data_IF_219624967934
#
_entry.id   IF_219624967934
#
_cell.length_a   1.000
_cell.length_b   1.000
_cell.length_c   1.000
_cell.angle_alpha   90.00
_cell.angle_beta   90.00
_cell.angle_gamma   90.00
#
_symmetry.space_group_name_H-M   'P 1'
#
loop_
_entity.id
_entity.type
_entity.pdbx_description
1 polymer ?
#
# COMPACT_ATOMS: atom_id res chain seq x y z
N UNK A 1 -28.36 -7.13 25.76
CA UNK A 1 -27.24 -7.65 24.90
C UNK A 1 -27.93 -8.96 24.01
N UNK A 2 -29.29 -9.35 24.21
CA UNK A 2 -30.04 -10.42 24.03
C UNK A 2 -30.73 -10.39 23.10
N UNK A 3 -31.25 -8.70 23.25
CA UNK A 3 -32.44 -8.45 22.50
C UNK A 3 -31.80 -7.33 21.32
N UNK A 4 -30.63 -7.06 20.34
CA UNK A 4 -30.22 -6.14 19.74
C UNK A 4 -28.93 -7.05 19.37
N UNK A 5 -29.06 -7.85 18.06
CA UNK A 5 -28.21 -8.73 17.43
C UNK A 5 -26.66 -8.26 17.11
N UNK A 6 -26.77 -6.82 16.85
CA UNK A 6 -25.74 -5.82 16.75
C UNK A 6 -25.04 -5.01 17.66
N UNK A 7 -25.71 -5.16 19.12
CA UNK A 7 -24.98 -5.02 20.08
C UNK A 7 -23.86 -5.03 20.52
N UNK A 8 -22.87 -4.27 20.39
CA UNK A 8 -21.36 -4.50 20.86
C UNK A 8 -20.72 -3.34 22.00
N UNK A 9 -20.03 -3.87 22.97
CA UNK A 9 -19.68 -3.24 24.08
C UNK A 9 -17.92 -2.74 24.27
N UNK A 10 -18.00 -1.61 24.31
CA UNK A 10 -16.52 -1.04 24.45
C UNK A 10 -16.34 -0.95 26.02
N UNK A 11 -15.28 -2.24 26.63
CA UNK A 11 -14.84 -1.42 27.77
C UNK A 11 -13.81 -0.22 27.79
N UNK A 12 -14.19 0.46 28.33
CA UNK A 12 -12.86 1.75 28.54
C UNK A 12 -11.53 1.21 29.57
N UNK A 13 -10.79 1.88 29.02
CA UNK A 13 -9.09 1.83 29.38
C UNK A 13 -9.30 1.38 30.85
N UNK A 14 -9.79 1.78 31.79
CA UNK A 14 -9.61 1.81 33.25
C UNK A 14 -10.43 0.84 33.64
N UNK A 15 -11.33 0.13 32.44
CA UNK A 15 -12.53 -1.16 32.77
C UNK A 15 -12.12 -2.26 31.80
N UNK A 16 -10.85 -2.37 30.76
CA UNK A 16 -10.65 -3.90 29.92
C UNK A 16 -10.50 -4.59 31.06
N UNK A 17 -9.48 -4.48 31.97
CA UNK A 17 -9.52 -5.81 33.22
C UNK A 17 -10.35 -6.49 33.28
N UNK A 18 -11.69 -6.06 33.47
CA UNK A 18 -13.10 -6.50 33.46
C UNK A 18 -13.36 -7.46 32.46
N UNK A 19 -12.54 -7.35 31.38
CA UNK A 19 -12.89 -8.12 30.03
C UNK A 19 -13.56 -9.83 30.23
N UNK A 20 -12.84 -10.49 31.19
CA UNK A 20 -12.58 -11.69 31.00
C UNK A 20 -13.73 -12.30 31.77
N UNK A 21 -14.07 -11.52 33.32
CA UNK A 21 -15.33 -11.45 34.13
C UNK A 21 -16.74 -11.11 33.00
N UNK A 22 -16.95 -10.31 31.95
CA UNK A 22 -17.73 -9.76 31.10
C UNK A 22 -17.63 -11.02 30.45
N UNK A 23 -16.66 -11.30 29.63
CA UNK A 23 -16.94 -12.81 28.27
C UNK A 23 -17.68 -13.84 29.10
N UNK A 24 -16.89 -14.41 30.45
CA UNK A 24 -17.38 -15.75 31.46
C UNK A 24 -19.30 -15.25 31.75
N UNK A 25 -19.53 -13.52 32.23
CA UNK A 25 -20.72 -13.58 31.92
C UNK A 25 -21.92 -13.61 31.02
N UNK A 26 -21.38 -13.07 29.89
CA UNK A 26 -21.97 -13.48 28.52
C UNK A 26 -22.34 -14.91 28.54
N UNK A 27 -20.98 -15.54 28.82
CA UNK A 27 -21.24 -17.46 28.50
C UNK A 27 -22.01 -17.56 29.36
N UNK A 28 -22.13 -17.51 30.78
CA UNK A 28 -23.36 -17.59 31.49
C UNK A 28 -25.01 -17.18 31.08
N UNK A 29 -25.39 -16.42 30.05
CA UNK A 29 -26.31 -15.64 29.58
C UNK A 29 -26.57 -16.56 28.08
N UNK A 30 -25.68 -17.41 27.69
CA UNK A 30 -25.82 -18.32 26.99
C UNK A 30 -25.10 -18.14 25.64
N UNK A 31 -24.37 -17.13 25.32
CA UNK A 31 -23.48 -16.98 24.17
C UNK A 31 -22.26 -17.69 24.33
N UNK A 32 -21.80 -18.25 23.26
CA UNK A 32 -20.70 -19.45 22.59
C UNK A 32 -19.22 -17.84 23.08
N UNK A 33 -17.89 -18.64 23.63
CA UNK A 33 -17.02 -17.87 24.05
C UNK A 33 -16.55 -16.90 22.88
N UNK A 34 -16.77 -17.63 22.14
CA UNK A 34 -16.40 -16.66 19.79
C UNK A 34 -17.44 -15.33 19.94
N UNK A 35 -18.49 -15.69 20.27
CA UNK A 35 -19.92 -14.71 20.44
C UNK A 35 -19.46 -13.54 21.47
N UNK A 36 -19.12 -13.98 22.45
CA UNK A 36 -19.28 -13.02 23.52
C UNK A 36 -17.59 -12.12 23.19
N UNK A 37 -16.70 -12.77 22.56
CA UNK A 37 -15.59 -12.11 22.00
C UNK A 37 -15.70 -11.53 20.91
N UNK A 38 -16.26 -11.42 20.24
CA UNK A 38 -17.43 -10.78 19.30
C UNK A 38 -17.49 -9.40 19.27
N UNK A 39 -18.46 -9.40 20.85
CA UNK A 39 -19.12 -8.76 21.36
C UNK A 39 -18.57 -7.61 22.53
N UNK A 40 -17.58 -7.81 23.12
CA UNK A 40 -16.48 -6.95 24.01
C UNK A 40 -15.55 -6.54 22.85
N UNK A 41 -15.01 -5.04 23.50
CA UNK A 41 -14.04 -4.51 22.98
C UNK A 41 -13.40 -4.32 23.86
N UNK A 42 -11.89 -4.17 24.36
CA UNK A 42 -11.28 -4.42 25.32
C UNK A 42 -10.26 -2.48 24.92
N UNK A 43 -10.37 -1.68 25.48
CA UNK A 43 -10.17 -0.35 24.88
C UNK A 43 -8.28 -0.31 25.54
N UNK A 44 -7.47 -0.03 24.76
CA UNK A 44 -6.39 0.26 25.45
C UNK A 44 -5.46 1.35 24.72
N UNK A 45 -5.59 2.54 25.65
CA UNK A 45 -4.79 3.74 25.10
C UNK A 45 -3.05 3.85 25.17
N UNK A 46 -2.85 4.03 23.94
CA UNK A 46 -1.59 4.29 23.27
C UNK A 46 -1.01 5.47 23.15
N UNK A 47 -1.30 6.17 24.19
CA UNK A 47 -0.58 7.88 23.79
C UNK A 47 0.17 7.79 25.11
N UNK A 48 0.29 7.12 26.35
CA UNK A 48 1.29 7.62 27.03
C UNK A 48 2.40 6.25 27.32
N UNK A 49 2.69 5.35 26.01
CA UNK A 49 3.41 3.90 26.39
C UNK A 49 4.72 4.05 25.62
N UNK A 50 4.94 4.84 24.71
CA UNK A 50 5.97 4.06 23.68
C UNK A 50 5.85 2.84 23.19
N UNK A 51 6.73 2.87 21.93
CA UNK A 51 6.73 1.43 21.01
C UNK A 51 6.64 0.15 21.48
N UNK A 52 7.31 -0.10 22.58
CA UNK A 52 6.88 -1.47 22.98
C UNK A 52 5.83 -1.68 24.13
N UNK A 53 5.02 -1.12 23.87
CA UNK A 53 4.14 -1.25 24.79
C UNK A 53 3.84 -1.24 26.28
N UNK A 54 5.38 -1.08 27.10
CA UNK A 54 5.58 -1.13 28.32
C UNK A 54 4.49 0.25 29.17
N UNK A 55 3.97 -0.43 30.52
CA UNK A 55 3.23 0.46 30.92
C UNK A 55 1.67 0.04 30.47
N UNK A 56 1.41 -0.67 29.73
CA UNK A 56 0.03 -1.28 29.05
C UNK A 56 -0.87 -2.39 30.12
N UNK A 57 -1.76 -2.20 30.19
CA UNK A 57 -2.47 -3.45 30.65
C UNK A 57 -2.52 -5.00 29.64
N UNK A 58 -1.63 -5.32 28.74
CA UNK A 58 -1.80 -5.82 27.84
C UNK A 58 -2.21 -7.43 28.23
N UNK A 59 -1.32 -7.87 29.26
CA UNK A 59 -1.20 -9.03 29.87
C UNK A 59 -2.02 -9.63 30.72
N UNK A 60 -2.90 -8.41 31.34
CA UNK A 60 -3.96 -8.65 32.58
C UNK A 60 -5.00 -8.53 31.85
N UNK A 61 -5.38 -7.58 30.42
CA UNK A 61 -6.49 -7.81 29.62
C UNK A 61 -6.59 -9.26 28.72
N UNK A 62 -5.65 -9.01 27.79
CA UNK A 62 -5.47 -10.11 26.67
C UNK A 62 -4.85 -11.88 27.63
N UNK A 63 -3.84 -11.88 28.35
CA UNK A 63 -3.14 -13.16 28.98
C UNK A 63 -3.01 -14.30 27.72
N UNK A 64 -2.03 -15.21 28.24
CA UNK A 64 -1.59 -16.05 27.24
C UNK A 64 -2.37 -17.23 26.64
N UNK A 65 -3.60 -16.97 27.27
CA UNK A 65 -4.41 -18.48 27.18
C UNK A 65 -5.94 -18.23 27.38
N UNK A 66 -6.09 -17.10 27.70
CA UNK A 66 -7.72 -16.57 27.88
C UNK A 66 -8.01 -15.00 27.97
N UNK A 67 -8.35 -15.33 26.75
CA UNK A 67 -9.09 -13.24 26.27
C UNK A 67 -9.67 -13.17 26.62
N UNK A 68 -9.91 -11.94 26.94
CA UNK A 68 -10.84 -11.12 28.25
C UNK A 68 -11.77 -10.22 26.89
N UNK A 69 -11.58 -10.53 25.76
CA UNK A 69 -12.35 -9.07 24.55
C UNK A 69 -11.66 -9.73 23.17
N UNK A 70 -12.88 -8.49 22.38
CA UNK A 70 -11.58 -7.89 21.24
C UNK A 70 -10.91 -6.87 21.76
N UNK A 71 -9.41 -6.80 21.16
CA UNK A 71 -8.51 -5.54 21.26
C UNK A 71 -9.24 -4.37 20.42
N UNK A 72 -9.68 -2.79 21.28
CA UNK A 72 -9.49 -1.72 20.36
C UNK A 72 -8.39 -0.40 20.70
N UNK A 73 -8.03 -0.19 19.74
CA UNK A 73 -6.39 0.52 19.94
C UNK A 73 -6.86 2.35 19.34
N UNK A 74 -6.54 2.86 21.07
CA UNK A 74 -7.26 4.03 21.28
C UNK A 74 -5.66 4.65 20.46
N UNK A 75 -5.43 5.50 19.41
CA UNK A 75 -4.57 6.23 18.96
C UNK A 75 -3.60 5.49 19.07
N UNK A 76 -3.13 4.72 18.31
CA UNK A 76 -1.88 3.54 18.39
C UNK A 76 -1.07 4.52 16.76
N UNK A 77 -1.41 5.19 16.30
CA UNK A 77 -0.61 6.65 15.38
C UNK A 77 0.06 7.27 16.50
N UNK A 78 0.19 7.93 18.06
CA UNK A 78 0.56 8.45 18.90
C UNK A 78 1.83 7.58 18.72
N UNK A 79 2.15 6.80 19.01
CA UNK A 79 3.30 5.48 19.05
C UNK A 79 4.11 5.44 18.08
N UNK A 80 3.21 5.18 16.91
CA UNK A 80 4.36 4.57 15.74
C UNK A 80 4.35 6.06 14.79
N UNK A 81 3.71 7.52 15.14
CA UNK A 81 3.84 8.65 14.54
C UNK A 81 4.97 9.63 15.48
N UNK A 82 4.89 9.26 16.49
CA UNK A 82 5.07 10.15 17.53
C UNK A 82 6.68 10.24 17.61
N UNK A 83 7.89 11.12 17.86
CA UNK A 83 9.22 11.27 18.46
C UNK A 83 9.94 10.96 16.99
N UNK A 84 10.10 11.88 16.44
CA UNK A 84 10.59 12.06 14.92
C UNK A 84 9.85 11.94 13.39
N UNK A 85 8.67 11.49 13.39
CA UNK A 85 7.79 11.39 12.42
C UNK A 85 7.09 13.08 12.44
N UNK A 86 6.37 13.33 13.62
CA UNK A 86 5.57 14.13 13.83
C UNK A 86 5.87 15.59 13.38
N UNK A 87 7.13 16.01 13.62
CA UNK A 87 8.12 17.15 13.51
C UNK A 87 8.49 17.12 12.06
N UNK A 88 8.90 15.91 11.52
CA UNK A 88 9.26 15.90 9.89
C UNK A 88 8.07 16.13 8.98
N UNK A 89 6.68 15.85 9.25
CA UNK A 89 6.22 15.84 8.93
C UNK A 89 5.07 16.63 8.72
N UNK A 90 4.38 17.37 9.99
CA UNK A 90 3.28 18.19 10.10
C UNK A 90 4.02 19.55 10.73
N UNK A 91 5.29 19.79 11.36
CA UNK A 91 5.32 20.85 11.63
C UNK A 91 6.06 21.91 10.14
N UNK A 92 6.64 20.52 9.00
CA UNK A 92 6.89 21.21 7.95
C UNK A 92 6.64 20.97 6.97
N UNK A 93 4.99 20.54 7.05
CA UNK A 93 3.99 20.37 5.78
C UNK A 93 4.09 19.17 4.94
N UNK A 94 5.47 18.83 5.15
CA UNK A 94 5.81 18.02 4.44
C UNK A 94 4.66 16.53 3.45
N UNK A 95 4.05 16.81 2.58
CA UNK A 95 3.65 16.06 1.45
C UNK A 95 4.29 14.52 0.80
N UNK A 96 5.42 15.01 0.38
CA UNK A 96 6.04 13.91 -0.54
C UNK A 96 7.42 14.91 -0.53
N UNK A 97 8.51 13.98 -1.34
CA UNK A 97 10.23 14.07 -1.48
C UNK A 97 10.91 13.25 -0.60
N UNK A 98 11.66 13.40 -0.29
CA UNK A 98 12.92 12.37 0.14
C UNK A 98 12.65 12.74 1.93
N UNK A 99 12.15 13.55 2.86
CA UNK A 99 12.33 13.52 4.30
C UNK A 99 10.56 13.00 4.18
N UNK A 100 9.64 12.91 3.07
CA UNK A 100 8.59 12.09 3.31
C UNK A 100 8.83 10.44 3.25
N UNK A 101 9.80 10.16 2.37
CA UNK A 101 9.77 8.56 2.05
C UNK A 101 10.63 8.24 3.23
N UNK A 102 11.59 9.13 4.26
CA UNK A 102 12.71 8.59 5.07
C UNK A 102 11.65 8.58 6.70
N UNK A 103 10.68 9.43 6.75
CA UNK A 103 9.48 9.53 7.20
C UNK A 103 8.77 7.96 7.43
N UNK A 104 8.22 7.72 6.05
CA UNK A 104 7.56 6.67 5.75
C UNK A 104 8.65 5.34 6.25
N UNK A 105 9.64 4.96 5.95
CA UNK A 105 10.59 4.14 6.49
C UNK A 105 10.43 3.98 7.67
N UNK A 106 10.41 5.17 8.16
CA UNK A 106 10.74 5.09 10.05
C UNK A 106 8.98 4.41 10.43
N UNK A 107 7.79 4.56 10.10
CA UNK A 107 6.86 4.70 10.30
C UNK A 107 6.29 3.18 10.13
N UNK A 108 7.05 2.63 9.03
CA UNK A 108 6.91 1.15 8.79
C UNK A 108 7.85 0.06 10.41
N UNK A 109 9.20 0.84 10.25
CA UNK A 109 9.93 0.20 11.62
C UNK A 109 9.34 0.27 12.67
N UNK A 110 8.70 1.83 13.46
CA UNK A 110 7.84 1.73 14.15
C UNK A 110 6.73 0.61 14.52
N UNK A 111 6.25 0.30 13.59
CA UNK A 111 4.77 -0.42 13.42
C UNK A 111 5.49 -1.96 13.43
N UNK A 112 6.92 -1.92 12.98
CA UNK A 112 7.11 -3.30 13.28
C UNK A 112 7.42 -3.78 14.65
N UNK A 113 8.23 -2.56 15.22
CA UNK A 113 8.52 -2.74 16.74
C UNK A 113 7.04 -2.97 17.54
N UNK A 114 6.04 -1.86 17.07
CA UNK A 114 4.57 -2.17 18.07
C UNK A 114 3.86 -3.49 17.59
N UNK A 115 4.09 -4.25 16.48
CA UNK A 115 3.07 -5.17 16.11
C UNK A 115 3.65 -6.57 16.68
N UNK A 116 4.90 -6.38 16.05
CA UNK A 116 5.82 -7.83 16.27
C UNK A 116 7.08 -7.69 16.62
N UNK A 117 7.04 -7.40 17.79
CA UNK A 117 8.44 -6.75 18.31
C UNK A 117 9.53 -6.29 17.70
N UNK A 118 10.70 -6.83 17.87
CA UNK A 118 12.18 -6.18 17.88
C UNK A 118 12.94 -6.60 16.48
N UNK A 119 13.32 -5.90 15.47
CA UNK A 119 14.20 -6.04 14.26
C UNK A 119 13.86 -7.31 13.57
N UNK A 120 12.54 -7.43 13.42
CA UNK A 120 12.15 -8.35 12.70
C UNK A 120 12.04 -9.83 13.14
N UNK A 121 12.69 -10.17 14.02
CA UNK A 121 12.20 -11.38 14.38
C UNK A 121 11.54 -11.38 15.60
N UNK A 122 9.68 -11.79 15.57
CA UNK A 122 8.80 -12.37 16.90
C UNK A 122 8.54 -13.17 17.66
N UNK A 123 10.25 -13.85 18.06
CA UNK A 123 10.72 -14.60 18.66
C UNK A 123 11.83 -14.03 19.28
N UNK A 124 12.50 -13.24 19.54
CA UNK A 124 13.43 -12.40 20.09
C UNK A 124 12.75 -10.91 20.93
N UNK A 125 12.13 -11.39 22.09
CA UNK A 125 11.90 -10.46 23.47
C UNK A 125 12.73 -9.72 23.73
N UNK A 126 14.47 -9.94 23.08
CA UNK A 126 15.14 -9.73 24.18
C UNK A 126 15.91 -7.93 23.99
N UNK A 127 16.19 -7.28 24.57
CA UNK A 127 16.49 -5.72 24.18
C UNK A 127 15.38 -4.89 23.79
N UNK A 128 14.15 -5.34 24.61
CA UNK A 128 12.80 -4.46 24.55
C UNK A 128 11.80 -4.46 25.72
N UNK A 129 12.82 -4.26 26.94
CA UNK A 129 12.10 -5.00 28.06
C UNK A 129 10.82 -6.01 28.40
N UNK A 130 11.07 -6.84 27.38
CA UNK A 130 10.28 -8.02 27.32
C UNK A 130 9.38 -8.22 26.53
N UNK A 131 9.02 -6.80 25.65
CA UNK A 131 8.18 -6.54 24.96
C UNK A 131 7.55 -7.65 23.48
N UNK A 132 6.69 -8.57 23.66
CA UNK A 132 6.70 -9.30 22.91
C UNK A 132 5.94 -9.06 21.28
N UNK A 133 5.74 -7.41 21.08
CA UNK A 133 4.65 -6.82 20.31
C UNK A 133 3.16 -7.19 21.13
N UNK A 134 2.50 -6.08 20.00
CA UNK A 134 0.95 -6.85 20.35
C UNK A 134 0.65 -8.01 20.00
N UNK A 135 0.87 -8.55 18.67
CA UNK A 135 0.37 -9.87 18.28
C UNK A 135 0.87 -10.86 19.27
N UNK A 136 1.96 -10.65 20.22
CA UNK A 136 2.47 -11.39 20.98
C UNK A 136 1.39 -11.09 22.01
N UNK A 137 0.65 -10.38 22.58
CA UNK A 137 -0.26 -10.34 23.81
C UNK A 137 -1.78 -10.56 23.09
N UNK A 138 -1.94 -10.83 22.41
CA UNK A 138 -3.26 -11.37 21.60
C UNK A 138 -3.62 -12.00 21.19
N UNK A 139 -4.36 -13.17 20.95
CA UNK A 139 -4.99 -13.92 19.95
C UNK A 139 -4.83 -13.60 18.63
N UNK A 140 -3.62 -13.61 17.47
CA UNK A 140 -3.72 -12.70 16.57
C UNK A 140 -4.95 -13.86 15.40
N UNK A 141 -5.34 -13.31 14.67
CA UNK A 141 -6.13 -13.90 13.41
C UNK A 141 -5.63 -13.43 12.65
N UNK A 142 -5.03 -13.96 11.06
CA UNK A 142 -4.86 -13.10 10.15
C UNK A 142 -6.66 -12.42 9.07
N UNK A 143 -6.32 -11.44 8.93
CA UNK A 143 -7.50 -10.63 8.76
C UNK A 143 -7.09 -11.08 6.93
N UNK A 144 -6.28 -12.06 6.31
CA UNK A 144 -6.01 -12.34 4.88
C UNK A 144 -6.39 -13.57 4.81
N UNK A 145 -7.72 -13.94 4.26
CA UNK A 145 -8.68 -15.21 4.42
C UNK A 145 -8.95 -15.23 2.96
N UNK A 146 -8.83 -14.63 2.47
CA UNK A 146 -10.50 -14.28 1.00
C UNK A 146 -8.96 -14.07 -0.28
N UNK A 147 -9.56 -14.76 -1.44
CA UNK A 147 -9.22 -15.12 -2.58
C UNK A 147 -9.88 -14.07 -3.32
N UNK A 148 -9.47 -13.26 -4.43
CA UNK A 148 -7.69 -13.56 -4.81
C UNK A 148 -6.76 -12.61 -3.76
N UNK A 149 -6.29 -12.67 -3.14
CA UNK A 149 -5.07 -12.23 -2.75
C UNK A 149 -4.19 -10.96 -2.95
N UNK A 150 -3.66 -10.24 -3.07
CA UNK A 150 -2.90 -9.80 -4.29
C UNK A 150 -2.06 -8.55 -3.59
N UNK A 151 -1.04 -8.30 -3.30
CA UNK A 151 -0.31 -7.11 -3.17
C UNK A 151 0.97 -6.79 -4.07
N UNK A 152 1.22 -5.19 -4.47
CA UNK A 152 2.50 -5.33 -5.04
C UNK A 152 3.08 -4.11 -4.26
N UNK A 153 3.04 -4.36 -3.05
CA UNK A 153 3.47 -3.41 -1.46
C UNK A 153 3.55 -1.94 -1.87
N UNK A 154 2.36 -1.17 -2.55
CA UNK A 154 1.98 -0.03 -1.88
C UNK A 154 2.24 0.61 -1.10
N UNK A 155 2.99 1.65 -0.68
CA UNK A 155 3.03 2.21 0.78
C UNK A 155 1.33 3.64 0.77
N UNK A 156 1.03 3.88 -0.68
CA UNK A 156 0.24 4.65 -0.83
C UNK A 156 1.12 5.99 -1.20
N UNK A 157 2.20 5.82 -1.42
CA UNK A 157 3.63 7.07 -1.84
C UNK A 157 3.75 7.10 -3.20
N UNK A 158 4.69 7.51 -3.49
CA UNK A 158 5.36 7.23 -4.73
C UNK A 158 5.83 8.46 -5.36
N UNK A 159 7.14 8.44 -6.16
CA UNK A 159 7.83 9.50 -6.96
C UNK A 159 7.09 9.09 -8.35
N UNK A 160 6.61 8.10 -8.49
CA UNK A 160 6.32 7.82 -10.01
C UNK A 160 5.14 6.65 -9.60
N UNK A 161 3.69 6.65 -10.96
CA UNK A 161 2.99 5.51 -11.07
C UNK A 161 3.55 4.38 -11.83
N UNK A 162 3.56 3.65 -11.82
CA UNK A 162 3.51 2.37 -12.44
C UNK A 162 2.65 1.51 -12.75
N UNK A 163 2.23 0.82 -13.80
CA UNK A 163 1.57 0.11 -14.62
C UNK A 163 1.87 -0.96 -14.98
N UNK A 164 2.18 -2.49 -14.49
CA UNK A 164 2.48 -3.59 -15.00
C UNK A 164 4.00 -3.31 -15.27
N UNK A 165 5.03 -2.92 -14.64
CA UNK A 165 6.29 -2.42 -15.12
C UNK A 165 6.92 -1.14 -15.54
N UNK A 166 5.24 -0.49 -16.38
CA UNK A 166 5.38 0.73 -16.81
C UNK A 166 5.04 2.15 -16.03
N UNK A 167 6.31 2.72 -16.48
CA UNK A 167 6.14 4.21 -15.71
C UNK A 167 4.90 4.80 -16.20
N UNK A 168 3.72 5.44 -15.81
CA UNK A 168 3.23 5.90 -16.09
C UNK A 168 2.55 7.59 -16.21
N UNK A 169 2.92 7.72 -14.69
CA UNK A 169 3.26 9.27 -14.35
C UNK A 169 4.69 9.48 -13.50
N UNK A 170 5.09 10.31 -13.65
CA UNK A 170 6.29 11.21 -13.14
C UNK A 170 6.17 12.07 -11.95
N UNK A 171 4.62 12.30 -11.83
CA UNK A 171 5.21 13.62 -10.18
C UNK A 171 4.80 12.64 -9.33
N UNK A 172 5.56 13.35 -8.08
CA UNK A 172 5.29 12.44 -6.50
C UNK A 172 4.07 13.25 -6.03
N UNK A 173 3.51 11.47 -5.32
CA UNK A 173 1.89 11.25 -4.76
C UNK A 173 1.80 10.92 -3.82
N UNK A 174 1.02 11.21 -3.09
CA UNK A 174 0.57 10.61 -1.86
C UNK A 174 -1.15 10.26 -1.88
N UNK A 175 -1.49 9.63 -1.45
CA UNK A 175 -2.92 9.08 -1.34
C UNK A 175 -3.00 7.52 -0.59
N UNK A 176 -2.60 7.48 0.62
CA UNK A 176 -3.04 6.89 1.62
C UNK A 176 -4.26 5.50 1.63
N UNK A 177 -5.24 5.57 0.93
CA UNK A 177 -6.51 4.76 0.68
C UNK A 177 -5.76 4.26 -0.49
N UNK A 178 -4.78 3.91 -1.16
CA UNK A 178 -4.04 3.51 -2.17
C UNK A 178 -2.75 2.37 -1.39
N UNK A 179 -2.59 2.40 -0.29
CA UNK A 179 -1.72 1.30 0.28
C UNK A 179 -2.69 0.41 0.18
N UNK A 180 -1.42 -1.06 -0.35
CA UNK A 180 -2.10 -2.25 0.39
C UNK A 180 -1.34 -2.54 1.38
N UNK A 181 -2.22 -4.07 1.87
CA UNK A 181 -1.48 -4.86 3.04
C UNK A 181 0.02 -4.69 2.89
N UNK A 182 0.96 -4.64 3.98
CA UNK A 182 2.11 -4.64 3.72
C UNK A 182 2.74 -6.16 4.15
N UNK A 183 3.71 -6.17 4.18
CA UNK A 183 4.37 -7.67 4.86
C UNK A 183 3.98 -7.50 6.37
N UNK A 184 3.16 -8.88 6.77
CA UNK A 184 3.25 -8.88 8.47
C UNK A 184 4.35 -8.47 9.02
N UNK A 185 5.48 -9.07 8.53
CA UNK A 185 7.25 -9.01 9.34
C UNK A 185 7.77 -8.27 8.67
N UNK A 186 8.40 -7.06 9.07
CA UNK A 186 9.75 -6.05 8.56
C UNK A 186 10.58 -5.72 8.85
N UNK A 187 11.59 -6.42 8.68
CA UNK A 187 11.79 -7.62 7.58
C UNK A 187 12.61 -8.52 8.54
N UNK A 188 12.24 -9.89 8.33
CA UNK A 188 12.41 -11.03 9.37
C UNK A 188 13.16 -11.73 8.12
N UNK A 189 14.69 -11.91 8.22
CA UNK A 189 15.37 -12.26 7.80
C UNK A 189 15.99 -13.07 8.65
N UNK A 190 15.92 -14.57 8.19
CA UNK A 190 17.16 -15.89 8.79
C UNK A 190 18.10 -15.31 7.52
N UNK A 191 19.13 -14.20 8.13
CA UNK A 191 20.93 -14.36 7.67
C UNK A 191 21.42 -15.48 8.69
N UNK A 192 22.67 -15.84 7.25
CA UNK A 192 24.10 -16.29 8.08
C UNK A 192 24.10 -14.83 8.45
N UNK A 193 25.40 -15.30 9.24
CA UNK A 193 26.01 -14.09 10.13
C UNK A 193 26.83 -13.10 9.12
N UNK A 194 27.27 -13.56 7.66
CA UNK A 194 28.06 -12.84 6.94
C UNK A 194 27.63 -12.28 5.42
N UNK A 195 26.37 -12.36 5.45
CA UNK A 195 25.33 -11.77 4.55
C UNK A 195 24.55 -10.77 4.34
N UNK A 196 24.37 -10.33 5.49
CA UNK A 196 23.91 -9.18 5.66
C UNK A 196 22.76 -8.61 4.81
N UNK A 197 21.69 -9.62 4.14
CA UNK A 197 21.08 -9.39 3.40
C UNK A 197 19.80 -8.60 3.88
N UNK A 198 19.41 -7.56 3.53
CA UNK A 198 18.37 -6.39 3.97
C UNK A 198 17.17 -6.41 2.70
N UNK A 199 15.96 -5.83 3.40
CA UNK A 199 15.34 -5.34 2.47
C UNK A 199 14.67 -4.15 2.84
N UNK A 200 14.58 -3.36 1.69
CA UNK A 200 13.98 -1.24 2.20
C UNK A 200 12.73 -1.63 0.96
N UNK A 201 12.10 -0.15 0.95
CA UNK A 201 11.27 0.47 0.18
C UNK A 201 11.93 0.84 -1.12
N UNK A 202 11.50 0.36 -1.89
CA UNK A 202 12.21 1.04 -3.33
C UNK A 202 10.86 2.26 -4.22
N UNK A 203 11.13 3.53 -4.14
CA UNK A 203 10.45 4.16 -4.83
C UNK A 203 10.78 4.68 -6.02
N UNK A 204 11.82 3.62 -6.76
CA UNK A 204 12.36 4.51 -8.25
C UNK A 204 11.87 3.61 -9.22
N UNK A 205 11.26 2.03 -8.81
CA UNK A 205 10.97 0.91 -9.39
C UNK A 205 9.88 0.27 -8.65
N UNK A 206 9.15 0.18 -9.34
CA UNK A 206 7.75 -0.33 -9.05
C UNK A 206 6.76 -1.43 -10.16
N UNK A 207 6.10 -2.11 -9.74
CA UNK A 207 5.81 -3.06 -10.88
C UNK A 207 4.05 -2.48 -11.15
N UNK A 208 3.05 -2.23 -9.95
CA UNK A 208 2.28 -1.26 -9.78
C UNK A 208 2.44 -0.20 -8.47
N UNK A 209 1.60 0.69 -8.85
CA UNK A 209 1.37 1.79 -7.61
C UNK A 209 3.02 2.50 -8.39
N UNK A 210 3.35 2.99 -6.81
CA UNK A 210 4.33 3.66 -6.61
C UNK A 210 6.04 3.13 -5.78
N UNK A 211 5.94 1.92 -5.18
CA UNK A 211 6.60 1.33 -4.28
C UNK A 211 6.70 0.03 -4.74
N UNK A 212 7.83 -0.86 -4.45
CA UNK A 212 8.14 -1.87 -4.34
C UNK A 212 9.01 -2.50 -3.29
N UNK A 213 9.62 -3.67 -3.21
CA UNK A 213 10.70 -4.02 -2.03
C UNK A 213 11.60 -4.12 -2.66
N UNK A 214 13.06 -3.65 -2.21
CA UNK A 214 14.12 -4.28 -2.74
C UNK A 214 15.18 -5.07 -2.01
N UNK A 215 15.55 -5.98 -2.21
CA UNK A 215 16.57 -6.90 -1.37
C UNK A 215 17.80 -6.54 -1.81
N UNK A 216 18.65 -6.48 -1.39
CA UNK A 216 20.36 -5.99 -1.30
C UNK A 216 20.85 -6.62 -0.34
N UNK A 217 22.15 -7.38 -0.93
CA UNK A 217 23.22 -8.05 0.23
C UNK A 217 23.91 -9.08 -0.19
N UNK A 218 24.59 -9.83 0.60
CA UNK A 218 25.28 -10.91 -0.41
C UNK A 218 24.90 -12.47 -0.23
N UNK A 219 25.15 -13.32 -1.16
CA UNK A 219 24.45 -14.58 -1.16
C UNK A 219 25.75 -15.50 -0.80
N UNK A 220 25.99 -16.13 0.21
CA UNK A 220 26.89 -17.46 0.32
C UNK A 220 26.61 -18.33 -0.72
N UNK A 221 27.42 -19.34 -0.98
CA UNK A 221 26.98 -20.14 -1.62
C UNK A 221 26.42 -21.35 -0.84
N UNK A 222 24.99 -21.50 -1.68
CA UNK A 222 24.43 -22.72 -0.75
C UNK A 222 24.08 -22.58 0.55
N UNK A 223 23.65 -21.12 0.71
CA UNK A 223 23.32 -20.92 2.42
C UNK A 223 22.28 -20.23 1.56
N UNK A 224 20.74 -20.57 2.99
CA UNK A 224 19.33 -19.99 2.88
C UNK A 224 19.16 -18.72 3.59
N UNK A 225 18.54 -18.25 3.04
CA UNK A 225 17.67 -16.94 3.86
C UNK A 225 16.60 -16.81 3.86
N UNK A 226 15.81 -17.45 4.48
CA UNK A 226 14.27 -17.40 4.86
C UNK A 226 14.37 -16.06 5.37
N UNK A 227 12.54 -15.82 3.90
CA UNK A 227 12.47 -14.70 4.74
C UNK A 227 11.10 -14.45 4.99
N UNK A 228 10.43 -14.51 5.95
CA UNK A 228 8.68 -14.65 6.08
C UNK A 228 7.84 -13.11 5.90
N UNK A 229 7.03 -13.02 5.04
CA UNK A 229 6.17 -11.85 4.81
C UNK A 229 5.03 -11.72 5.23
N UNK A 230 4.12 -12.52 4.96
CA UNK A 230 2.62 -12.29 5.66
C UNK A 230 2.20 -13.64 6.12
N UNK A 231 1.59 -13.17 7.13
CA UNK A 231 0.39 -14.41 8.19
C UNK A 231 -0.73 -14.50 7.31
N UNK A 232 -1.16 -15.76 7.04
CA UNK A 232 -2.69 -15.64 6.27
C UNK A 232 -3.33 -16.67 6.88
N UNK A 233 -4.73 -16.66 6.31
CA UNK A 233 -5.29 -17.87 6.32
C UNK A 233 -6.28 -18.06 5.29
N UNK A 234 -5.43 -18.37 4.17
CA UNK A 234 -6.29 -18.65 3.33
C UNK A 234 -6.27 -20.13 2.66
N UNK A 235 -7.31 -20.61 2.17
CA UNK A 235 -7.56 -22.15 1.89
C UNK A 235 -7.25 -22.32 0.78
N UNK A 236 -6.83 -23.01 0.38
CA UNK A 236 -6.17 -23.98 -1.44
C UNK A 236 -7.42 -24.48 -2.08
N UNK A 237 -7.96 -24.08 -3.25
CA UNK A 237 -8.25 -25.02 -3.72
C UNK A 237 -7.58 -25.72 -5.03
N UNK A 238 -8.00 -26.75 -5.86
CA UNK A 238 -7.38 -27.25 -6.86
C UNK A 238 -7.49 -26.00 -8.04
N UNK A 239 -6.12 -26.11 -8.60
CA UNK A 239 -5.60 -25.02 -9.74
C UNK A 239 -5.92 -23.55 -9.13
N UNK A 240 -5.75 -23.26 -7.78
CA UNK A 240 -5.33 -22.05 -7.37
C UNK A 240 -3.64 -21.72 -7.41
N UNK A 241 -3.68 -20.25 -7.88
CA UNK A 241 -2.27 -20.30 -7.93
C UNK A 241 -1.65 -19.23 -7.34
N UNK A 242 -0.15 -19.21 -7.45
CA UNK A 242 0.82 -18.60 -6.44
C UNK A 242 1.46 -17.28 -7.59
N UNK A 243 1.12 -16.35 -7.50
CA UNK A 243 2.18 -15.62 -8.35
C UNK A 243 2.99 -14.62 -7.74
N UNK A 244 4.43 -14.56 -8.64
CA UNK A 244 5.18 -13.64 -8.28
C UNK A 244 6.03 -12.79 -9.18
N UNK A 245 5.70 -11.60 -8.93
CA UNK A 245 6.11 -10.52 -10.07
C UNK A 245 7.68 -9.92 -9.33
N UNK A 246 9.29 -10.01 -9.99
CA UNK A 246 10.37 -9.92 -9.44
C UNK A 246 11.13 -9.50 -10.50
N UNK A 247 12.65 -8.72 -10.18
CA UNK A 247 13.78 -8.85 -11.05
C UNK A 247 14.43 -9.20 -10.12
N UNK A 248 15.56 -9.67 -10.73
CA UNK A 248 17.14 -9.83 -9.78
C UNK A 248 17.79 -10.18 -10.79
N UNK A 249 19.24 -10.34 -10.20
CA UNK A 249 20.68 -10.10 -11.15
C UNK A 249 20.89 -11.29 -11.04
N UNK A 250 20.16 -12.39 -10.60
CA UNK A 250 20.89 -13.60 -10.05
C UNK A 250 19.66 -15.24 -11.13
N UNK A 251 19.89 -15.18 -11.39
CA UNK A 251 18.63 -16.69 -11.87
C UNK A 251 18.46 -17.68 -10.96
N UNK A 252 17.46 -18.05 -10.72
CA UNK A 252 17.15 -19.20 -9.68
C UNK A 252 17.34 -18.52 -8.50
N UNK A 253 17.63 -17.60 -7.80
CA UNK A 253 17.70 -17.05 -6.40
C UNK A 253 16.93 -16.81 -5.53
N UNK A 254 15.93 -17.48 -6.16
CA UNK A 254 14.32 -16.74 -4.87
C UNK A 254 13.46 -18.02 -5.41
N UNK A 255 13.03 -18.60 -4.13
CA UNK A 255 12.52 -19.95 -3.90
C UNK A 255 11.17 -19.42 -2.96
N UNK A 256 10.19 -19.44 -3.38
CA UNK A 256 8.56 -19.35 -2.77
C UNK A 256 8.47 -20.53 -1.77
N UNK A 257 8.35 -20.54 -0.68
CA UNK A 257 7.70 -21.23 0.69
C UNK A 257 6.43 -20.86 1.50
N UNK A 258 5.31 -21.52 1.02
CA UNK A 258 4.31 -21.55 1.53
C UNK A 258 4.29 -22.40 2.77
N UNK A 259 4.19 -21.88 4.18
CA UNK A 259 3.85 -22.60 5.58
C UNK A 259 2.37 -23.13 5.52
N UNK A 260 1.84 -24.66 5.95
CA UNK A 260 0.76 -24.94 5.86
C UNK A 260 0.52 -25.40 7.24
N UNK A 261 0.99 -24.89 8.28
CA UNK A 261 0.78 -24.49 9.50
C UNK A 261 0.92 -23.28 10.63
N UNK A 262 -0.05 -23.08 11.33
CA UNK A 262 0.24 -21.75 12.24
C UNK A 262 1.24 -20.99 12.66
N UNK A 263 2.28 -22.06 13.20
CA UNK A 263 3.98 -22.25 13.52
C UNK A 263 4.33 -21.08 12.80
N UNK A 264 5.38 -20.41 13.51
CA UNK A 264 6.31 -19.68 12.91
C UNK A 264 7.28 -20.51 12.12
N UNK A 265 7.72 -21.57 12.67
CA UNK A 265 8.48 -22.81 12.38
C UNK A 265 7.21 -23.83 11.55
N UNK A 266 6.54 -23.23 10.14
CA UNK A 266 5.43 -24.24 9.77
C UNK A 266 6.32 -25.29 8.71
N UNK A 267 5.67 -26.01 8.69
CA UNK A 267 5.82 -27.08 7.31
C UNK A 267 6.21 -26.54 6.38
N UNK A 268 6.96 -26.35 5.77
CA UNK A 268 7.48 -25.54 4.41
C UNK A 268 7.09 -26.35 3.21
N UNK A 269 5.94 -26.27 2.22
CA UNK A 269 5.84 -26.24 0.84
C UNK A 269 6.86 -25.25 -0.06
N UNK A 270 7.80 -25.82 -1.23
CA UNK A 270 8.38 -25.36 -1.92
C UNK A 270 7.94 -25.22 -2.81
N UNK A 271 7.31 -24.09 -3.63
CA UNK A 271 7.42 -23.89 -5.09
C UNK A 271 7.97 -24.38 -6.12
N UNK A 272 7.59 -25.34 -7.47
CA UNK A 272 8.72 -25.17 -8.34
C UNK A 272 8.07 -25.60 -9.54
N UNK A 273 8.81 -25.45 -10.64
CA UNK A 273 8.29 -25.36 -11.97
C UNK A 273 6.88 -24.45 -12.58
N UNK A 274 7.71 -22.72 -12.08
CA UNK A 274 6.44 -22.02 -12.67
C UNK A 274 6.78 -21.72 -13.97
N UNK A 275 5.21 -21.33 -14.66
CA UNK A 275 5.32 -20.60 -15.92
C UNK A 275 5.77 -19.29 -15.70
N UNK A 276 6.71 -19.18 -16.39
CA UNK A 276 7.52 -18.10 -16.34
C UNK A 276 6.82 -16.91 -17.43
N UNK A 277 6.56 -15.57 -17.79
CA UNK A 277 6.10 -14.88 -18.53
C UNK A 277 7.41 -13.38 -18.64
N UNK A 278 7.64 -12.20 -18.56
CA UNK A 278 8.35 -11.38 -18.93
C UNK A 278 7.64 -10.09 -19.31
N UNK A 279 7.10 -9.53 -18.35
CA UNK A 279 6.54 -7.91 -18.83
C UNK A 279 7.43 -6.54 -18.53
N UNK A 280 7.66 -5.62 -19.03
CA UNK A 280 8.43 -4.32 -18.82
C UNK A 280 9.51 -4.88 -18.45
N UNK A 281 10.78 -5.91 -18.29
CA UNK A 281 11.40 -6.07 -17.33
C UNK A 281 11.52 -6.84 -16.37
N UNK A 282 10.31 -6.75 -15.73
CA UNK A 282 9.74 -7.66 -14.85
C UNK A 282 9.55 -9.41 -15.14
N UNK A 283 10.13 -10.57 -14.42
CA UNK A 283 9.51 -11.68 -14.28
C UNK A 283 8.84 -11.87 -13.46
N UNK A 284 7.35 -12.56 -14.25
CA UNK A 284 5.97 -12.75 -13.76
C UNK A 284 6.01 -14.08 -13.64
N UNK A 285 6.34 -15.03 -12.54
CA UNK A 285 6.30 -16.32 -12.38
C UNK A 285 4.94 -16.71 -11.11
N UNK A 286 4.13 -17.57 -12.20
CA UNK A 286 3.08 -18.11 -11.87
C UNK A 286 3.17 -19.88 -11.16
N UNK A 287 2.87 -20.31 -10.22
CA UNK A 287 3.26 -21.43 -9.77
C UNK A 287 1.51 -22.24 -9.56
N UNK A 288 1.65 -23.15 -9.53
CA UNK A 288 0.37 -23.95 -9.47
C UNK A 288 0.03 -24.76 -8.08
N UNK A 289 -1.07 -24.36 -7.25
CA UNK A 289 -1.03 -24.69 -6.16
C UNK A 289 -1.95 -26.38 -6.04
N UNK A 290 -2.20 -26.79 -6.96
CA UNK A 290 -2.92 -28.22 -6.73
C UNK A 290 -2.47 -29.32 -6.07
N UNK A 291 -1.18 -29.48 -5.45
CA UNK A 291 -0.94 -29.93 -4.99
C UNK A 291 -0.61 -29.99 -3.12
N UNK A 292 -1.32 -28.56 -2.75
CA UNK A 292 -1.54 -28.26 -1.78
C UNK A 292 -3.10 -27.75 -1.46
N UNK A 293 -4.06 -28.51 -2.32
CA UNK A 293 -5.79 -28.45 -2.47
C UNK A 293 -5.82 -28.86 -0.90
N UNK A 294 -7.05 -28.13 -0.37
CA UNK A 294 -7.83 -28.63 0.97
C UNK A 294 -6.65 -28.34 1.96
N UNK A 295 -5.34 -28.05 2.11
CA UNK A 295 -4.73 -27.21 2.71
C UNK A 295 -5.46 -25.91 3.11
N UNK A 296 -4.86 -24.77 3.98
CA UNK A 296 -4.65 -23.31 4.46
C UNK A 296 -2.83 -23.04 4.24
N UNK A 297 -3.29 -22.24 3.45
CA UNK A 297 -1.87 -21.30 3.72
C UNK A 297 -1.82 -20.52 5.25
N UNK A 298 -0.56 -20.37 5.96
CA UNK A 298 -0.50 -19.70 6.92
C UNK A 298 0.70 -18.35 6.76
N UNK A 299 1.36 -18.77 6.15
CA UNK A 299 2.49 -18.20 5.74
C UNK A 299 3.04 -18.34 4.92
N UNK A 300 3.17 -17.20 3.98
CA UNK A 300 3.93 -17.05 2.93
C UNK A 300 5.56 -16.13 3.29
N UNK A 301 6.28 -16.94 2.59
CA UNK A 301 7.82 -16.66 2.55
C UNK A 301 8.51 -16.67 1.50
N UNK A 302 9.55 -16.73 1.73
CA UNK A 302 10.56 -16.26 0.09
C UNK A 302 12.14 -16.72 0.52
N UNK A 303 12.56 -17.53 0.19
CA UNK A 303 14.08 -17.81 0.57
C UNK A 303 15.07 -17.67 -0.78
N UNK A 304 15.75 -16.46 -0.47
CA UNK A 304 17.10 -16.43 -1.28
C UNK A 304 18.29 -17.10 -1.03
N UNK A 305 18.93 -17.62 -2.29
CA UNK A 305 19.88 -18.51 -2.19
C UNK A 305 20.84 -18.54 -3.80
N UNK A 306 21.82 -19.54 -3.74
CA UNK A 306 22.40 -19.05 -5.12
C UNK A 306 23.43 -20.21 -4.58
N UNK A 307 23.44 -21.01 -5.91
CA UNK A 307 24.62 -22.40 -5.70
C UNK A 307 25.91 -21.77 -5.83
N UNK A 308 26.03 -20.40 -6.32
CA UNK A 308 27.08 -19.97 -6.05
C UNK A 308 27.20 -18.59 -5.52
N UNK A 309 28.49 -18.00 -4.96
CA UNK A 309 28.56 -16.59 -3.98
C UNK A 309 27.86 -15.56 -4.88
N UNK A 310 27.23 -14.30 -4.87
CA UNK A 310 27.26 -13.74 -4.71
C UNK A 310 27.25 -12.27 -4.25
N UNK A 311 28.18 -11.85 -4.45
CA UNK A 311 28.92 -11.08 -3.90
C UNK A 311 28.02 -9.48 -3.70
N UNK A 312 27.30 -9.18 -4.40
CA UNK A 312 26.30 -7.92 -4.79
C UNK A 312 24.76 -8.64 -5.12
N UNK A 313 23.92 -9.23 -4.40
CA UNK A 313 22.78 -9.82 -4.57
C UNK A 313 22.00 -8.43 -4.47
N UNK A 314 21.36 -8.55 -5.37
CA UNK A 314 19.97 -7.24 -5.80
C UNK A 314 18.61 -8.25 -6.29
N UNK A 315 17.61 -7.99 -5.81
CA UNK A 315 16.25 -8.25 -6.40
C UNK A 315 15.22 -7.22 -5.89
N UNK A 316 14.19 -7.53 -6.77
CA UNK A 316 12.99 -6.05 -6.56
C UNK A 316 11.87 -7.36 -6.69
N UNK A 317 11.17 -7.30 -5.70
CA UNK A 317 9.70 -7.77 -5.46
C UNK A 317 8.43 -6.60 -5.94
N UNK A 318 8.25 -7.39 -7.00
CA UNK A 318 7.01 -6.18 -7.17
C UNK A 318 5.33 -6.09 -7.18
N UNK A 319 5.15 -8.08 -7.07
CA UNK A 319 4.24 -8.02 -6.40
C UNK A 319 4.09 -9.46 -6.38
N UNK A 320 2.84 -9.83 -5.73
CA UNK A 320 2.71 -11.28 -5.23
C UNK A 320 1.09 -11.32 -4.65
N UNK A 321 0.76 -12.77 -4.72
CA UNK A 321 -0.43 -13.10 -4.32
C UNK A 321 -0.84 -14.67 -4.90
N UNK A 322 -2.31 -14.86 -4.25
CA UNK A 322 -2.81 -16.35 -4.25
C UNK A 322 -4.05 -15.85 -5.05
N UNK A 323 -4.10 -16.43 -6.31
CA UNK A 323 -5.43 -16.68 -7.18
C UNK A 323 -5.60 -17.53 -7.67
N UNK A 324 -7.10 -17.63 -7.74
CA UNK A 324 -7.97 -18.85 -7.94
C UNK A 324 -8.15 -18.84 -9.55
N UNK A 325 -8.07 -20.36 -9.51
CA UNK A 325 -8.08 -20.78 -11.03
C UNK A 325 -9.24 -20.11 -12.09
N UNK A 326 -8.78 -19.65 -12.85
CA UNK A 326 -9.69 -18.78 -13.94
C UNK A 326 -10.09 -17.57 -13.53
N UNK A 327 -9.47 -16.92 -13.10
CA UNK A 327 -9.76 -16.07 -12.07
C UNK A 327 -9.93 -15.04 -13.27
N UNK A 328 -11.28 -14.26 -13.83
CA UNK A 328 -11.96 -13.50 -14.75
C UNK A 328 -13.34 -12.46 -14.22
N UNK A 329 -13.02 -11.60 -12.71
CA UNK A 329 -14.50 -11.23 -12.28
C UNK A 329 -14.65 -10.46 -13.64
N UNK A 330 -16.45 -10.37 -13.43
CA UNK A 330 -17.14 -9.03 -14.28
C UNK A 330 -16.59 -7.91 -13.80
N UNK A 331 -16.14 -7.02 -14.54
CA UNK A 331 -15.28 -5.64 -13.98
C UNK A 331 -16.63 -4.76 -13.84
N UNK A 332 -16.78 -3.97 -13.07
CA UNK A 332 -17.96 -2.99 -12.77
C UNK A 332 -17.68 -1.94 -13.80
N UNK A 333 -18.92 -1.35 -14.59
CA UNK A 333 -19.41 -0.44 -15.36
C UNK A 333 -19.05 0.81 -14.89
N UNK A 334 -18.07 1.46 -15.59
CA UNK A 334 -18.30 3.22 -15.08
C UNK A 334 -19.12 3.97 -15.71
N UNK A 335 -20.40 4.56 -15.47
CA UNK A 335 -21.48 5.57 -15.90
C UNK A 335 -21.62 6.60 -15.45
N UNK A 336 -22.80 7.05 -16.18
CA UNK A 336 -22.93 8.96 -15.24
C UNK A 336 -21.94 9.32 -14.98
N UNK A 337 -20.51 9.56 -15.91
CA UNK A 337 -19.50 10.65 -15.65
C UNK A 337 -19.83 11.79 -16.16
N UNK A 338 -19.58 12.73 -14.95
CA UNK A 338 -19.73 14.22 -14.73
C UNK A 338 -18.72 14.90 -14.57
N UNK A 339 -18.46 16.18 -15.15
CA UNK A 339 -17.57 17.36 -14.60
C UNK A 339 -18.50 18.11 -13.51
N UNK A 340 -17.52 18.28 -12.74
CA UNK A 340 -18.08 19.46 -11.16
C UNK A 340 -17.96 20.88 -11.37
N UNK A 341 -16.75 21.33 -12.33
CA UNK A 341 -16.44 22.55 -12.73
C UNK A 341 -15.87 22.23 -14.33
N UNK A 342 -15.36 23.91 -14.82
CA UNK A 342 -15.11 23.90 -15.96
C UNK A 342 -13.58 24.58 -16.57
N UNK A 343 -13.10 23.92 -17.60
CA UNK A 343 -11.79 24.62 -17.34
C UNK A 343 -11.96 25.72 -18.31
N UNK A 344 -10.61 26.31 -17.57
CA UNK A 344 -10.46 28.02 -18.68
C UNK A 344 -9.94 28.29 -19.69
N UNK A 345 -9.62 28.73 -20.61
CA UNK A 345 -9.56 28.81 -21.54
C UNK A 345 -7.42 28.06 -21.94
N UNK A 346 -6.71 28.72 -20.44
CA UNK A 346 -5.37 27.55 -20.46
C UNK A 346 -5.59 26.47 -19.52
N UNK A 347 -6.37 26.37 -19.22
CA UNK A 347 -6.68 24.84 -18.40
C UNK A 347 -7.26 25.01 -17.36
N UNK A 348 -7.06 24.82 -16.10
CA UNK A 348 -7.38 24.50 -14.90
C UNK A 348 -7.22 23.44 -13.74
N UNK A 349 -7.68 23.26 -12.38
CA UNK A 349 -8.48 22.39 -11.82
C UNK A 349 -9.67 21.66 -12.23
N UNK A 350 -9.81 20.60 -11.93
CA UNK A 350 -10.63 19.03 -12.56
C UNK A 350 -11.52 18.52 -11.12
N UNK A 351 -12.38 18.38 -11.39
CA UNK A 351 -13.11 18.06 -10.50
C UNK A 351 -13.94 17.30 -11.30
N UNK A 352 -14.05 15.61 -11.28
CA UNK A 352 -15.24 14.70 -11.92
C UNK A 352 -15.74 13.59 -11.16
N UNK A 353 -16.77 12.92 -11.42
CA UNK A 353 -17.09 12.03 -10.66
C UNK A 353 -17.86 11.33 -11.85
N UNK A 354 -18.31 9.78 -11.18
CA UNK A 354 -18.96 8.77 -11.83
C UNK A 354 -19.93 7.69 -10.35
N UNK A 355 -20.49 7.21 -11.58
CA UNK A 355 -21.04 5.59 -10.82
C UNK A 355 -20.22 4.51 -11.08
N UNK A 356 -20.52 3.17 -10.09
CA UNK A 356 -19.94 2.45 -10.63
C UNK A 356 -20.84 1.86 -9.97
N UNK A 357 -20.99 0.53 -11.21
CA UNK A 357 -22.61 -0.48 -10.96
C UNK A 357 -21.96 -1.50 -9.59
N UNK A 358 -22.98 -1.58 -8.47
CA UNK A 358 -23.01 -2.14 -7.36
C UNK A 358 -22.97 -3.27 -7.70
N UNK A 359 -22.99 -4.31 -8.36
CA UNK A 359 -23.01 -5.57 -8.68
C UNK A 359 -22.49 -6.08 -8.60
N UNK A 360 -21.05 -5.62 -9.44
CA UNK A 360 -19.95 -5.55 -9.30
C UNK A 360 -18.64 -5.23 -8.68
N UNK A 361 -19.24 -4.51 -7.93
CA UNK A 361 -18.15 -3.26 -7.34
C UNK A 361 -17.14 -3.64 -6.56
N UNK A 362 -17.47 -5.19 -5.66
CA UNK A 362 -16.43 -6.12 -4.82
C UNK A 362 -15.59 -6.13 -5.64
N UNK A 363 -15.41 -6.73 -7.21
CA UNK A 363 -14.14 -7.19 -7.85
C UNK A 363 -13.48 -5.98 -8.22
N UNK A 364 -13.77 -4.97 -7.87
CA UNK A 364 -12.87 -3.44 -8.23
C UNK A 364 -11.64 -3.47 -6.82
N UNK A 365 -10.58 -3.36 -7.26
CA UNK A 365 -9.99 -2.67 -6.54
C UNK A 365 -9.56 -1.31 -6.17
N UNK A 366 -9.65 -1.08 -7.48
CA UNK A 366 -9.67 1.12 -7.74
C UNK A 366 -9.91 0.87 -9.84
N UNK A 367 -9.55 2.63 -9.40
CA UNK A 367 -9.80 2.80 -10.88
C UNK A 367 -8.63 3.79 -11.25
N UNK A 368 -7.56 3.77 -12.15
CA UNK A 368 -6.75 4.60 -12.77
C UNK A 368 -7.35 5.30 -13.67
N UNK A 369 -6.87 6.90 -13.80
CA UNK A 369 -7.42 8.01 -13.69
C UNK A 369 -6.35 8.75 -14.98
N UNK A 370 -6.61 8.72 -15.87
CA UNK A 370 -5.47 9.24 -16.87
C UNK A 370 -6.20 10.57 -17.83
N UNK A 371 -5.31 11.27 -17.84
CA UNK A 371 -5.45 12.83 -18.98
C UNK A 371 -4.60 12.13 -20.06
N UNK A 372 -5.58 12.32 -20.95
CA UNK A 372 -4.80 12.60 -22.38
C UNK A 372 -5.10 13.92 -23.29
N UNK A 373 -3.94 14.46 -23.63
CA UNK A 373 -4.02 15.75 -24.39
C UNK A 373 -2.51 15.65 -25.18
N UNK A 374 -2.13 17.38 -26.06
CA UNK A 374 -1.06 17.18 -26.68
C UNK A 374 -0.14 16.08 -26.87
N UNK A 375 0.51 16.00 -25.24
CA UNK A 375 1.88 15.47 -24.51
C UNK A 375 1.69 14.65 -24.98
N UNK A 376 0.40 13.86 -25.12
CA UNK A 376 0.17 12.49 -24.49
C UNK A 376 -0.55 11.65 -23.65
N UNK A 377 -1.02 10.31 -23.35
CA UNK A 377 -1.54 9.77 -22.28
C UNK A 377 -0.61 9.95 -20.65
N UNK A 378 -1.32 10.23 -19.79
CA UNK A 378 0.12 10.01 -18.60
C UNK A 378 -1.48 9.61 -16.97
N UNK A 379 -0.87 9.08 -16.71
CA UNK A 379 -1.71 8.14 -15.36
C UNK A 379 -1.57 9.38 -14.25
N UNK A 380 -2.57 10.12 -14.09
CA UNK A 380 -2.39 11.52 -13.19
C UNK A 380 -3.02 10.79 -11.57
N UNK A 381 -3.76 9.65 -11.84
CA UNK A 381 -4.16 9.15 -10.53
C UNK A 381 -4.67 8.23 -10.54
N UNK A 382 -5.12 7.52 -9.15
CA UNK A 382 -5.97 6.37 -8.66
C UNK A 382 -6.49 6.43 -7.50
N UNK A 383 -7.49 5.85 -7.55
CA UNK A 383 -8.63 5.98 -6.82
C UNK A 383 -9.52 4.40 -6.28
N UNK A 384 -10.26 4.43 -5.12
CA UNK A 384 -10.89 3.91 -4.38
C UNK A 384 -12.18 4.43 -4.50
N UNK A 385 -12.70 5.69 -5.09
CA UNK A 385 -13.80 5.97 -4.73
C UNK A 385 -14.70 6.59 -6.21
N UNK A 386 -15.58 7.05 -5.59
CA UNK A 386 -16.74 7.69 -7.70
C UNK A 386 -16.32 8.73 -7.97
N UNK A 387 -15.08 9.40 -7.47
CA UNK A 387 -14.59 10.94 -7.77
C UNK A 387 -13.37 11.01 -7.98
N UNK A 388 -12.75 12.29 -8.25
CA UNK A 388 -10.84 12.53 -8.90
C UNK A 388 -11.03 14.22 -8.79
N UNK A 389 -10.39 14.43 -8.27
CA UNK A 389 -9.53 15.99 -8.74
C UNK A 389 -8.19 15.97 -8.91
N UNK A 390 -8.25 16.42 -9.97
CA UNK A 390 -6.96 16.96 -11.07
C UNK A 390 -6.26 18.08 -10.65
N UNK A 391 -5.55 18.41 -9.92
CA UNK A 391 -5.23 20.17 -9.48
C UNK A 391 -4.89 20.91 -10.48
N UNK A 392 -4.54 20.65 -11.54
CA UNK A 392 -4.22 21.55 -13.00
C UNK A 392 -3.87 20.84 -13.63
N UNK A 393 -4.72 21.09 -14.97
CA UNK A 393 -4.90 20.46 -16.84
C UNK A 393 -4.05 21.99 -17.24
N UNK A 394 -3.32 21.74 -18.03
CA UNK A 394 -2.71 23.18 -18.63
C UNK A 394 -3.35 22.52 -20.11
N UNK A 395 -3.46 23.49 -21.13
CA UNK A 395 -3.92 23.32 -22.69
C UNK A 395 -2.40 23.18 -23.09
N UNK A 396 -2.23 22.16 -24.06
CA UNK A 396 -1.12 21.94 -24.90
C UNK A 396 -1.81 22.84 -26.24
N UNK A 397 -0.65 23.58 -26.64
CA UNK A 397 -0.83 24.20 -27.92
C UNK A 397 -1.78 24.58 -28.13
N UNK A 398 -3.07 24.36 -29.68
CA UNK A 398 -4.07 24.98 -29.76
C UNK A 398 -5.48 23.59 -29.19
N UNK A 399 -4.74 23.13 -28.80
CA UNK A 399 -5.86 21.59 -28.48
C UNK A 399 -7.19 22.30 -28.16
N UNK A 400 -8.35 22.10 -28.39
CA UNK A 400 -9.61 22.27 -28.54
C UNK A 400 -10.44 21.39 -27.01
N UNK A 401 -10.10 20.39 -27.11
CA UNK A 401 -10.15 19.35 -25.69
C UNK A 401 -9.01 18.83 -25.15
N UNK A 402 -9.13 18.21 -23.85
CA UNK A 402 -8.36 17.08 -23.42
C UNK A 402 -9.98 15.75 -22.98
N UNK A 403 -8.94 14.25 -23.03
CA UNK A 403 -9.96 13.54 -22.51
C UNK A 403 -9.19 13.40 -21.03
N UNK A 404 -10.17 12.70 -20.31
CA UNK A 404 -10.24 12.15 -18.87
C UNK A 404 -10.65 10.48 -19.40
N UNK A 405 -9.62 9.59 -19.07
CA UNK A 405 -9.50 8.53 -19.09
C UNK A 405 -9.53 7.62 -17.96
N UNK A 406 -10.99 7.09 -17.47
CA UNK A 406 -11.28 6.00 -16.33
C UNK A 406 -10.80 4.62 -16.91
N UNK A 407 -10.26 4.05 -16.20
CA UNK A 407 -9.81 2.24 -16.47
C UNK A 407 -9.83 1.49 -14.54
N UNK A 408 -10.79 0.97 -15.02
CA UNK A 408 -11.10 0.11 -13.67
C UNK A 408 -10.25 -1.13 -13.48
N UNK A 409 -9.63 -1.55 -12.76
CA UNK A 409 -8.30 -2.30 -12.32
C UNK A 409 -9.23 -3.87 -10.71
N UNK A 410 -9.21 -4.55 -11.17
CA UNK A 410 -9.58 -5.55 -10.64
C UNK A 410 -8.68 -5.86 -9.47
N UNK A 411 -9.49 -6.91 -8.97
CA UNK A 411 -8.41 -7.43 -7.31
C UNK A 411 -6.97 -8.09 -7.77
N UNK A 412 -7.40 -8.81 -8.55
CA UNK A 412 -5.66 -9.23 -9.69
C UNK A 412 -4.89 -8.29 -10.14
N UNK A 413 -5.16 -6.32 -9.98
CA UNK A 413 -4.69 -5.77 -10.44
C UNK A 413 -4.50 -5.58 -12.27
N UNK A 414 -5.08 -6.49 -12.43
CA UNK A 414 -5.34 -6.19 -14.16
C UNK A 414 -6.30 -5.03 -14.50
N UNK A 415 -5.95 -4.27 -15.30
CA UNK A 415 -6.20 -2.97 -16.09
C UNK A 415 -7.70 -3.34 -17.15
N UNK A 416 -8.55 -3.10 -17.15
CA UNK A 416 -9.52 -3.10 -18.06
C UNK A 416 -9.76 -2.12 -18.85
N UNK A 417 -10.23 -2.58 -20.02
CA UNK A 417 -10.67 -1.56 -20.70
C UNK A 417 -11.48 -0.24 -19.99
N UNK A 418 -11.36 1.26 -20.05
CA UNK A 418 -12.10 1.78 -19.61
C UNK A 418 -12.90 3.02 -20.58
N UNK A 419 -13.59 3.74 -19.86
CA UNK A 419 -14.34 5.03 -20.31
C UNK A 419 -14.01 6.13 -20.33
N UNK A 420 -13.66 6.88 -21.99
CA UNK A 420 -12.99 8.09 -22.07
C UNK A 420 -14.48 9.28 -21.91
N UNK A 421 -13.87 10.45 -21.01
CA UNK A 421 -14.73 11.43 -20.80
C UNK A 421 -14.15 12.57 -21.36
N UNK A 422 -14.63 13.27 -22.22
CA UNK A 422 -14.17 14.67 -23.33
C UNK A 422 -14.48 15.61 -22.28
N UNK A 423 -13.35 16.60 -22.26
CA UNK A 423 -13.47 17.68 -21.43
C UNK A 423 -13.11 18.94 -22.71
N UNK A 424 -14.19 19.95 -23.20
CA UNK A 424 -13.82 20.56 -24.06
C UNK A 424 -13.07 21.94 -23.21
N UNK A 425 -12.12 22.63 -24.19
CA UNK A 425 -11.58 24.29 -23.58
C UNK A 425 -12.68 25.10 -23.98
N UNK A 426 -12.82 26.12 -23.60
CA UNK A 426 -13.97 27.12 -24.32
C UNK A 426 -12.75 27.83 -25.37
N UNK A 427 -13.43 28.52 -26.03
CA UNK A 427 -13.31 29.11 -27.62
C UNK A 427 -12.14 29.90 -26.86
N UNK A 428 -10.48 30.12 -27.81
CA UNK A 428 -9.23 31.14 -27.10
C UNK A 428 -9.88 32.41 -27.22
N UNK A 429 -9.66 33.62 -26.11
CA UNK A 429 -9.83 34.89 -26.93
C UNK A 429 -8.33 34.97 -27.57
N UNK A 430 -8.35 35.86 -28.57
CA UNK A 430 -7.50 36.69 -28.92
C UNK A 430 -6.68 37.31 -28.20
N UNK A 431 -5.29 36.87 -27.81
CA UNK A 431 -4.34 37.59 -26.65
C UNK A 431 -4.07 39.30 -26.94
N UNK A 432 -4.38 39.76 -25.64
CA UNK A 432 -4.19 41.26 -25.99
C UNK A 432 -3.07 41.42 -24.65
N UNK A 433 -1.71 42.33 -25.67
CA UNK A 433 -0.33 41.91 -25.04
C UNK A 433 0.08 43.47 -24.69
N UNK A 434 0.00 44.30 -23.55
CA UNK A 434 0.82 44.93 -22.84
C UNK A 434 1.96 44.92 -22.10
N UNK A 435 3.06 45.89 -21.99
CA UNK A 435 4.05 46.07 -21.50
C UNK A 435 3.96 46.81 -20.43
N UNK A 436 4.99 46.31 -19.00
CA UNK A 436 5.28 46.83 -18.19
C UNK A 436 6.81 47.04 -18.22
N UNK A 437 7.16 48.52 -17.53
CA UNK A 437 8.55 49.10 -17.86
C UNK A 437 8.66 49.26 -15.92
N UNK A 438 10.17 48.75 -15.52
CA UNK A 438 10.20 49.06 -14.11
C UNK A 438 10.88 50.81 -14.01
N UNK A 439 11.14 51.45 -14.44
CA UNK A 439 11.45 52.78 -14.79
C UNK A 439 10.89 53.19 -16.17
N UNK A 440 10.10 54.29 -16.34
CA UNK A 440 9.63 55.02 -17.38
C UNK A 440 10.76 55.73 -18.22
N UNK A 441 11.53 56.76 -16.90
CA UNK A 441 12.35 57.68 -17.40
C UNK A 441 13.74 57.49 -17.13
N UNK A 442 14.37 56.19 -17.57
CA UNK A 442 16.13 55.99 -17.43
C UNK A 442 16.66 56.84 -17.72
N UNK A 443 17.51 57.08 -16.92
CA UNK A 443 18.64 57.68 -17.23
C UNK A 443 20.29 56.69 -18.06
N UNK A 444 20.96 57.47 -18.36
CA UNK A 444 22.24 56.57 -19.10
C UNK A 444 22.81 55.95 -18.21
N UNK A 445 22.67 54.42 -18.36
CA UNK A 445 23.05 53.55 -16.87
C UNK A 445 22.51 52.57 -16.75
N UNK A 446 21.36 53.06 -16.18
CA UNK A 446 20.18 52.86 -15.92
C UNK A 446 19.49 51.17 -16.54
N UNK A 447 19.82 50.30 -15.08
CA UNK A 447 18.93 48.56 -15.88
C UNK A 447 17.10 49.11 -15.81
N UNK A 448 16.93 48.52 -16.78
CA UNK A 448 15.46 48.89 -17.14
C UNK A 448 14.82 47.34 -17.47
N UNK A 449 14.38 46.80 -16.31
CA UNK A 449 13.44 45.53 -16.86
C UNK A 449 11.82 45.71 -17.85
N UNK A 450 12.02 45.41 -18.56
CA UNK A 450 10.34 45.22 -19.42
C UNK A 450 9.76 43.77 -19.41
N UNK A 451 8.25 44.08 -18.74
CA UNK A 451 7.39 42.43 -18.72
C UNK A 451 6.79 42.81 -20.06
N UNK A 452 6.62 41.93 -20.58
CA UNK A 452 5.72 41.42 -21.48
C UNK A 452 4.08 40.67 -20.56
N UNK A 453 3.22 41.83 -20.82
CA UNK A 453 1.59 40.92 -19.84
C UNK A 453 1.37 40.46 -21.49
N UNK A 454 0.24 39.34 -21.41
CA UNK A 454 -0.58 38.69 -22.50
C UNK A 454 -1.60 38.69 -20.90
N UNK A 455 -3.17 39.27 -21.55
CA UNK A 455 -4.28 38.67 -21.67
C UNK A 455 -4.76 37.54 -22.42
N UNK A 456 -5.80 36.98 -22.33
CA UNK A 456 -6.09 36.08 -23.37
C UNK A 456 -5.40 34.59 -22.90
N UNK A 457 -5.34 34.16 -24.46
CA UNK A 457 -4.28 32.51 -24.47
C UNK A 457 -3.30 32.85 -25.35
N UNK A 458 -2.27 33.48 -24.85
CA UNK A 458 -0.83 33.82 -25.62
C UNK A 458 -0.31 32.28 -25.73
N UNK A 459 0.15 31.76 -27.25
CA UNK A 459 0.92 30.89 -27.16
C UNK A 459 2.56 30.54 -26.90
N UNK A 460 3.06 32.12 -27.62
CA UNK A 460 4.40 32.15 -27.61
C UNK A 460 4.87 33.26 -27.40
N UNK A 461 6.18 33.74 -26.97
CA UNK A 461 6.14 35.23 -26.57
C UNK A 461 7.29 35.64 -27.79
N UNK A 462 7.34 36.15 -28.46
CA UNK A 462 8.84 36.70 -29.37
C UNK A 462 9.23 38.50 -29.21
N UNK A 463 10.32 38.40 -28.74
CA UNK A 463 10.87 39.74 -28.55
C UNK A 463 11.56 40.40 -29.46
#
# INVERSE_FOLDING_TARGET
MKTHVNTSQFLEYGSASSGRSQVNNLMKEGFTKEQALQKLYCGVQCVNGGLTGTGYEWRSVFGETDHGGSLDLFCPEERIWKDNIKSLVEDQHITTGPQMYAAQKKTFRNEEIFWVNNAGDPTDVSGRNGWPGASGCVLERSVIQYKPFVTAFSTGLGKHRFVNGEKRGTQDWSHRGMQNIMPTWRWWIENNATDNLSIDIDWDNAYNFGTSLKVTGKLSANADHLTRLYKTMISVESGDKFQLVYQTNTENSIEVKLGTTSAVDSEWNVLSNPSVTTQNGWTVAEYDLSALAGKTVYIIALNFKSATEVASYTASLGQLGIIPDSYAPAIPSITNVKMQNKLGENGGDFRIVWDVNGAERENLDHINVYLQNGNGTTLVGQTRGEGFYIPKITRVGTETFVNIILKPVSKDLKEADGVTYRVDYPEATAPVVYYRVSNSYPSVGDKVTIEAVATGFPYDYKW
#
